data_IF_945667761270
#
_entry.id   IF_945667761270
#
_cell.length_a   1.000
_cell.length_b   1.000
_cell.length_c   1.000
_cell.angle_alpha   90.00
_cell.angle_beta   90.00
_cell.angle_gamma   90.00
#
_symmetry.space_group_name_H-M   'P 1'
#
loop_
_entity.id
_entity.type
_entity.pdbx_description
1 polymer ?
#
# COMPACT_ATOMS: atom_id res chain seq x y z
N UNK A 1 -22.36 -31.45 -13.09
CA UNK A 1 -21.71 -30.60 -12.81
C UNK A 1 -21.04 -29.87 -13.76
N UNK A 2 -21.84 -28.33 -13.73
CA UNK A 2 -21.91 -27.34 -14.98
C UNK A 2 -20.19 -26.74 -14.24
N UNK A 3 -19.50 -27.04 -15.28
CA UNK A 3 -18.02 -25.91 -15.14
C UNK A 3 -18.86 -24.28 -15.11
N UNK A 4 -18.77 -23.55 -14.13
CA UNK A 4 -19.17 -22.36 -14.49
C UNK A 4 -18.07 -21.74 -15.01
N UNK A 5 -18.03 -21.11 -15.97
CA UNK A 5 -17.15 -20.64 -17.32
C UNK A 5 -16.42 -19.93 -16.81
N UNK A 6 -15.11 -20.25 -16.03
CA UNK A 6 -14.12 -19.00 -15.46
C UNK A 6 -13.94 -17.60 -16.18
N UNK A 7 -14.34 -16.57 -15.75
CA UNK A 7 -14.35 -15.36 -16.63
C UNK A 7 -12.62 -14.42 -16.26
N UNK A 8 -12.29 -14.01 -17.56
CA UNK A 8 -10.75 -13.84 -17.66
C UNK A 8 -10.91 -12.22 -17.64
N UNK A 9 -10.22 -11.44 -16.99
CA UNK A 9 -9.91 -10.22 -16.78
C UNK A 9 -8.52 -9.86 -16.91
N UNK A 10 -8.49 -8.65 -17.91
CA UNK A 10 -6.78 -8.19 -17.56
C UNK A 10 -6.56 -6.80 -17.27
N UNK A 11 -6.56 -6.37 -16.05
CA UNK A 11 -6.32 -4.78 -15.35
C UNK A 11 -4.52 -4.09 -16.09
N UNK A 12 -4.97 -3.30 -15.62
CA UNK A 12 -3.22 -2.64 -16.05
C UNK A 12 -3.13 -2.10 -14.96
N UNK A 13 -1.90 -1.76 -14.53
CA UNK A 13 -1.69 -1.17 -13.33
C UNK A 13 -0.40 -0.31 -13.39
N UNK A 14 -0.69 0.94 -12.47
CA UNK A 14 0.78 1.34 -12.18
C UNK A 14 1.18 1.49 -10.86
N UNK A 15 1.93 1.19 -10.49
CA UNK A 15 2.79 1.19 -9.01
C UNK A 15 3.86 2.17 -8.51
N UNK A 16 4.11 2.18 -7.49
CA UNK A 16 5.75 3.05 -7.51
C UNK A 16 5.55 2.22 -5.94
N UNK A 17 7.13 1.88 -5.74
CA UNK A 17 8.09 1.13 -4.81
C UNK A 17 8.91 2.44 -4.42
N UNK A 18 8.74 2.77 -3.45
CA UNK A 18 9.40 3.51 -2.37
C UNK A 18 10.10 3.01 -1.68
N UNK A 19 11.45 3.19 -1.45
CA UNK A 19 12.65 2.24 -0.91
C UNK A 19 13.90 3.09 0.11
N UNK A 20 13.50 2.87 1.31
CA UNK A 20 14.55 3.11 2.07
C UNK A 20 15.55 2.74 1.96
N UNK A 21 16.90 3.22 2.53
CA UNK A 21 18.08 2.66 2.38
C UNK A 21 18.56 1.49 3.30
N UNK A 22 17.49 0.91 4.43
CA UNK A 22 17.51 0.27 5.08
C UNK A 22 16.49 -1.40 4.52
N UNK A 23 16.11 -0.67 3.11
CA UNK A 23 15.05 -1.59 2.27
C UNK A 23 13.59 -1.86 3.16
N UNK A 24 13.44 -0.99 3.87
CA UNK A 24 11.52 -0.78 4.28
C UNK A 24 11.16 0.19 3.04
N UNK A 25 9.92 -0.65 2.65
CA UNK A 25 8.87 -0.09 1.79
C UNK A 25 7.84 0.38 2.01
N UNK A 26 7.39 1.44 1.32
CA UNK A 26 6.26 2.72 1.93
C UNK A 26 5.01 1.49 1.12
N UNK A 27 3.92 1.54 2.02
CA UNK A 27 2.99 0.12 1.44
C UNK A 27 1.64 1.68 1.59
N UNK A 28 0.42 0.77 0.77
CA UNK A 28 -0.45 1.51 1.38
C UNK A 28 -1.00 0.42 2.22
N UNK A 29 -1.44 0.48 3.31
CA UNK A 29 -2.22 -0.82 4.22
C UNK A 29 -3.84 -0.46 4.07
N UNK A 30 -4.65 0.58 4.31
CA UNK A 30 -5.97 0.71 4.09
C UNK A 30 -6.11 1.81 3.85
N UNK A 31 -7.64 1.88 3.17
CA UNK A 31 -8.56 2.78 2.63
C UNK A 31 -9.63 3.12 3.32
N UNK A 32 -9.87 4.30 4.27
CA UNK A 32 -10.86 4.56 5.07
C UNK A 32 -12.05 5.79 3.90
N UNK A 33 -13.13 5.19 3.70
CA UNK A 33 -14.06 6.39 3.40
C UNK A 33 -15.14 6.26 3.64
N UNK A 34 -15.73 7.61 4.00
CA UNK A 34 -16.99 8.10 4.70
C UNK A 34 -18.01 7.24 4.37
N UNK A 35 -19.01 6.31 4.99
CA UNK A 35 -20.03 5.67 4.85
C UNK A 35 -19.65 4.13 3.96
N UNK A 36 -18.84 4.27 3.46
CA UNK A 36 -18.22 2.62 3.31
C UNK A 36 -17.47 1.94 4.58
N UNK A 37 -17.11 2.94 5.32
CA UNK A 37 -15.92 2.02 5.93
C UNK A 37 -14.51 1.58 5.70
N UNK A 38 -13.83 0.62 6.10
CA UNK A 38 -12.38 0.78 5.59
C UNK A 38 -11.97 -1.03 4.62
N UNK A 39 -11.36 -0.75 3.96
CA UNK A 39 -10.87 -1.43 3.16
C UNK A 39 -9.14 -1.73 3.02
N UNK A 40 -9.06 -3.03 3.44
CA UNK A 40 -7.91 -3.40 3.91
C UNK A 40 -7.08 -3.72 2.22
N UNK A 41 -5.56 -2.81 1.85
CA UNK A 41 -5.18 -2.68 0.30
C UNK A 41 -4.22 -3.38 0.67
N UNK A 42 -3.09 -3.42 1.82
CA UNK A 42 -2.10 -4.27 1.65
C UNK A 42 -1.31 -4.21 0.44
N UNK A 43 -0.72 -2.91 0.12
CA UNK A 43 -0.71 -3.26 -1.50
C UNK A 43 0.57 -1.78 -1.29
N UNK A 44 1.32 -1.58 -2.85
CA UNK A 44 2.53 -0.76 -2.98
C UNK A 44 1.17 0.11 -3.68
N UNK A 45 1.55 1.51 -3.06
CA UNK A 45 0.91 2.35 -3.70
C UNK A 45 1.45 2.98 -5.79
N UNK A 46 -0.12 3.03 -5.82
CA UNK A 46 -0.52 2.25 -7.20
C UNK A 46 -1.72 2.66 -7.75
N UNK A 47 -2.45 2.72 -9.05
CA UNK A 47 -3.42 3.06 -9.64
C UNK A 47 -3.99 1.87 -11.09
N UNK A 48 -5.03 1.32 -10.99
CA UNK A 48 -5.41 1.12 -12.00
C UNK A 48 -5.38 2.10 -13.60
N UNK A 49 -5.00 1.42 -14.90
CA UNK A 49 -5.55 2.49 -15.54
C UNK A 49 -6.97 2.38 -15.69
N UNK A 50 -6.81 4.04 -16.17
CA UNK A 50 -8.10 4.67 -16.65
C UNK A 50 -8.42 4.52 -18.03
N UNK A 51 -9.85 3.87 -18.66
CA UNK A 51 -10.32 4.78 -20.44
C UNK A 51 -10.26 6.16 -19.59
N UNK A 52 -9.64 6.41 -21.20
CA UNK A 52 -9.20 8.42 -21.22
C UNK A 52 -9.99 8.62 -22.96
N UNK A 53 -10.86 9.10 -22.82
CA UNK A 53 -11.29 9.86 -23.61
C UNK A 53 -11.30 11.25 -23.91
N UNK A 54 -10.40 11.06 -25.28
CA UNK A 54 -10.10 12.50 -25.40
C UNK A 54 -10.12 12.98 -27.46
N UNK A 55 -9.51 13.90 -27.91
CA UNK A 55 -9.85 14.24 -29.47
C UNK A 55 -9.17 13.01 -29.72
N UNK A 56 -8.28 12.33 -29.63
CA UNK A 56 -8.15 11.04 -30.74
C UNK A 56 -8.73 9.91 -30.39
N UNK A 57 -9.88 10.23 -29.67
CA UNK A 57 -10.68 8.78 -29.20
C UNK A 57 -10.68 8.17 -28.04
N UNK A 58 -10.80 7.22 -27.95
CA UNK A 58 -11.27 6.12 -26.58
C UNK A 58 -9.65 5.48 -26.51
N UNK A 59 -8.50 5.67 -26.07
CA UNK A 59 -7.91 5.10 -25.30
C UNK A 59 -7.21 4.35 -23.63
N UNK A 60 -6.32 3.84 -23.50
CA UNK A 60 -6.10 3.39 -22.36
C UNK A 60 -5.24 4.56 -21.68
N UNK A 61 -5.22 4.97 -20.58
CA UNK A 61 -4.06 5.49 -19.72
C UNK A 61 -3.11 5.04 -19.67
N UNK A 62 -1.78 6.14 -20.12
CA UNK A 62 -0.44 5.68 -19.97
C UNK A 62 0.45 5.72 -18.94
N UNK A 63 1.39 4.47 -19.04
CA UNK A 63 2.19 4.63 -17.53
C UNK A 63 2.36 5.68 -17.14
N UNK A 64 3.34 6.56 -17.74
CA UNK A 64 3.53 8.20 -17.54
C UNK A 64 2.54 9.39 -16.66
N UNK A 65 1.04 8.88 -17.21
CA UNK A 65 -0.07 9.58 -16.72
C UNK A 65 -0.56 8.96 -15.82
N UNK A 66 -0.91 7.60 -15.61
CA UNK A 66 -0.96 6.96 -14.84
C UNK A 66 0.10 7.17 -13.39
N UNK A 67 1.14 7.12 -13.44
CA UNK A 67 2.36 7.74 -12.40
C UNK A 67 2.04 9.45 -11.96
N UNK A 68 2.10 10.21 -13.02
CA UNK A 68 1.59 11.50 -12.09
C UNK A 68 0.94 11.33 -11.88
N UNK A 69 -0.58 10.35 -11.73
CA UNK A 69 -1.68 10.49 -10.59
C UNK A 69 -1.38 10.15 -9.69
N UNK A 70 -0.53 9.00 -9.53
CA UNK A 70 -0.10 8.49 -8.42
C UNK A 70 0.59 9.32 -7.18
N UNK A 71 1.77 10.33 -8.27
CA UNK A 71 2.64 11.25 -7.40
C UNK A 71 1.16 12.23 -6.86
N UNK A 72 0.41 13.01 -7.79
CA UNK A 72 -0.24 13.97 -7.63
C UNK A 72 -1.23 13.93 -5.89
N UNK A 73 -1.75 12.19 -6.24
CA UNK A 73 -2.64 11.32 -5.43
C UNK A 73 -2.28 11.20 -4.25
N UNK A 74 -1.38 10.32 -3.89
CA UNK A 74 -0.58 9.56 -2.80
C UNK A 74 0.43 10.40 -2.27
N UNK A 75 1.23 11.12 -3.63
CA UNK A 75 2.70 11.28 -2.88
C UNK A 75 2.74 13.19 -3.06
N UNK A 76 1.75 13.93 -3.00
CA UNK A 76 1.31 14.77 -3.43
C UNK A 76 2.66 16.26 -3.16
N UNK A 77 3.00 16.27 -1.97
CA UNK A 77 4.16 16.72 -1.61
C UNK A 77 5.57 16.35 -1.07
N UNK A 78 5.38 14.59 -1.17
CA UNK A 78 6.85 13.63 -1.06
C UNK A 78 7.82 13.73 -2.36
N UNK A 79 7.16 13.66 -3.32
CA UNK A 79 7.44 14.39 -5.08
C UNK A 79 7.34 14.97 -5.27
N UNK A 80 6.89 16.38 -5.20
CA UNK A 80 7.22 17.69 -5.50
C UNK A 80 8.67 18.16 -5.10
N UNK A 81 9.44 17.64 -4.47
CA UNK A 81 10.81 18.08 -3.96
C UNK A 81 11.63 17.25 -5.05
N UNK A 82 12.63 17.68 -5.98
CA UNK A 82 12.64 17.64 -7.53
C UNK A 82 14.04 16.28 -7.05
N UNK A 83 14.20 15.49 -6.04
CA UNK A 83 15.42 14.82 -5.80
C UNK A 83 15.15 13.29 -6.12
N UNK A 84 13.55 12.73 -6.57
CA UNK A 84 13.18 11.39 -5.86
C UNK A 84 13.10 10.77 -7.74
N UNK A 85 14.50 9.92 -7.96
CA UNK A 85 14.61 9.33 -9.41
C UNK A 85 13.70 8.23 -9.66
N UNK A 86 12.66 8.08 -10.11
CA UNK A 86 12.15 6.59 -10.24
C UNK A 86 12.30 6.05 -11.78
N UNK A 87 13.03 5.09 -11.28
CA UNK A 87 13.62 3.69 -11.81
C UNK A 87 12.50 3.04 -12.73
N UNK A 88 12.56 2.50 -13.83
CA UNK A 88 11.96 1.18 -14.41
C UNK A 88 11.04 2.01 -15.55
N UNK A 89 9.87 1.53 -15.95
CA UNK A 89 9.10 0.34 -15.31
C UNK A 89 9.81 -1.39 -15.14
N UNK A 90 9.49 -1.71 -13.94
CA UNK A 90 9.97 -2.95 -14.14
C UNK A 90 8.13 -3.51 -14.02
N UNK A 91 8.31 -4.80 -14.99
CA UNK A 91 6.90 -5.51 -15.40
C UNK A 91 6.28 -6.48 -14.12
N UNK A 92 5.85 -6.70 -13.56
CA UNK A 92 5.34 -7.73 -12.56
C UNK A 92 3.55 -8.39 -13.05
N UNK A 93 3.72 -9.29 -13.06
CA UNK A 93 2.35 -9.75 -13.97
C UNK A 93 1.80 -10.70 -12.72
N UNK A 94 0.75 -10.43 -12.17
CA UNK A 94 0.12 -11.12 -10.94
C UNK A 94 -1.26 -11.37 -11.22
N UNK A 95 -1.51 -12.79 -10.89
CA UNK A 95 -3.07 -13.39 -11.37
C UNK A 95 -3.50 -13.93 -10.01
N UNK A 96 -4.96 -12.91 -9.85
CA UNK A 96 -5.75 -13.15 -8.45
C UNK A 96 -6.94 -13.77 -8.93
N UNK A 97 -7.04 -15.23 -8.54
CA UNK A 97 -8.28 -15.69 -8.38
C UNK A 97 -10.14 -15.43 -7.48
N UNK A 98 -10.86 -15.40 -7.90
CA UNK A 98 -12.24 -15.55 -7.12
C UNK A 98 -13.13 -16.40 -7.27
N UNK A 99 -13.09 -16.97 -6.26
CA UNK A 99 -14.08 -18.57 -6.16
C UNK A 99 -15.07 -18.07 -6.09
N UNK A 100 -15.55 -17.29 -5.40
CA UNK A 100 -16.76 -16.35 -5.00
C UNK A 100 -17.43 -15.51 -6.22
N UNK A 101 -16.81 -15.47 -7.54
CA UNK A 101 -16.89 -14.75 -8.62
C UNK A 101 -16.73 -15.74 -9.70
N UNK A 102 -16.56 -16.26 -9.80
CA UNK A 102 -15.84 -17.31 -10.75
C UNK A 102 -14.80 -16.77 -11.91
N UNK A 103 -14.14 -15.53 -11.03
CA UNK A 103 -13.07 -14.89 -12.04
C UNK A 103 -11.50 -14.96 -12.09
N UNK A 104 -10.91 -14.70 -12.84
CA UNK A 104 -9.59 -14.79 -12.69
C UNK A 104 -9.44 -13.41 -13.28
N UNK A 105 -8.80 -12.77 -12.67
CA UNK A 105 -7.48 -11.15 -13.34
C UNK A 105 -6.41 -11.42 -12.65
N UNK A 106 -5.97 -10.98 -14.30
CA UNK A 106 -4.89 -11.01 -14.65
C UNK A 106 -4.27 -9.33 -14.53
N UNK A 107 -3.18 -9.02 -13.48
CA UNK A 107 -2.83 -7.90 -12.76
C UNK A 107 -1.57 -7.65 -14.11
N UNK A 108 -1.40 -6.59 -15.25
CA UNK A 108 -0.34 -6.22 -15.71
C UNK A 108 0.18 -4.99 -15.20
N UNK A 109 1.40 -5.13 -14.09
CA UNK A 109 2.12 -4.36 -13.15
C UNK A 109 2.91 -3.73 -13.43
N UNK A 110 3.14 -2.60 -13.82
CA UNK A 110 4.45 -1.25 -14.27
C UNK A 110 4.71 -0.83 -12.52
N UNK A 111 5.65 -1.25 -12.06
CA UNK A 111 6.76 -1.18 -10.89
C UNK A 111 7.60 0.24 -11.08
N UNK A 112 6.79 1.08 -10.63
CA UNK A 112 8.50 2.74 -10.87
C UNK A 112 9.34 1.97 -9.31
N UNK A 113 10.44 2.16 -9.41
CA UNK A 113 11.26 2.04 -7.81
C UNK A 113 12.46 3.65 -8.24
N UNK A 114 11.84 3.94 -6.50
CA UNK A 114 12.75 5.18 -6.48
C UNK A 114 13.04 4.73 -5.01
N UNK A 115 14.40 4.88 -4.96
CA UNK A 115 15.61 5.04 -3.54
C UNK A 115 15.81 5.93 -3.56
N UNK A 116 15.12 6.42 -2.05
CA UNK A 116 14.87 7.81 -1.17
C UNK A 116 15.93 8.29 -0.61
N UNK A 117 17.29 8.60 -0.51
CA UNK A 117 18.60 9.25 -0.14
C UNK A 117 17.84 9.39 1.38
N UNK A 118 16.76 10.47 1.83
CA UNK A 118 16.31 10.69 2.39
C UNK A 118 15.62 10.34 3.12
N UNK A 119 16.47 10.20 4.78
CA UNK A 119 16.02 10.22 5.97
C UNK A 119 15.36 11.63 6.14
N UNK A 120 13.68 11.74 5.86
CA UNK A 120 12.93 13.02 6.25
C UNK A 120 13.32 12.86 7.70
N UNK A 121 13.26 14.25 8.47
CA UNK A 121 13.31 13.98 9.74
C UNK A 121 11.89 13.77 10.20
N UNK A 122 11.27 12.78 9.54
CA UNK A 122 10.35 11.68 10.14
C UNK A 122 11.00 11.32 11.69
N UNK A 123 9.95 10.86 12.79
CA UNK A 123 10.90 10.81 14.53
C UNK A 123 11.88 9.37 14.20
N UNK A 124 12.97 9.54 13.92
CA UNK A 124 14.34 8.75 13.58
C UNK A 124 13.65 7.25 13.63
N UNK A 125 13.87 6.73 12.81
CA UNK A 125 13.44 4.95 12.97
C UNK A 125 14.84 4.70 13.96
N UNK A 126 14.32 4.87 15.05
CA UNK A 126 15.35 3.88 16.04
C UNK A 126 15.66 2.73 15.73
N UNK A 127 16.76 3.00 14.50
CA UNK A 127 17.38 1.39 14.48
C UNK A 127 18.04 1.23 15.74
N UNK A 128 17.28 0.39 16.36
CA UNK A 128 17.85 -0.25 17.72
C UNK A 128 17.52 -1.99 17.57
N UNK A 129 18.78 -2.52 17.52
CA UNK A 129 19.21 -3.40 17.35
C UNK A 129 18.42 -5.02 17.33
N UNK A 130 18.90 -5.91 16.61
CA UNK A 130 18.80 -7.07 16.33
C UNK A 130 19.29 -8.06 17.66
N UNK A 131 18.59 -7.28 18.66
CA UNK A 131 18.17 -8.10 20.05
C UNK A 131 16.89 -8.09 19.91
N UNK A 132 16.48 -9.44 19.93
CA UNK A 132 15.67 -10.54 20.69
C UNK A 132 13.97 -9.83 21.05
N UNK A 133 13.64 -9.72 20.18
CA UNK A 133 11.87 -9.96 20.42
C UNK A 133 11.76 -11.22 19.91
N UNK A 134 11.99 -12.35 20.72
CA UNK A 134 11.70 -13.71 20.45
C UNK A 134 10.58 -13.87 19.52
N UNK A 135 10.55 -14.43 18.40
CA UNK A 135 9.08 -15.42 17.76
C UNK A 135 8.67 -16.01 19.21
N UNK A 136 7.85 -15.56 19.75
CA UNK A 136 6.78 -15.94 20.96
C UNK A 136 6.82 -17.05 21.03
N UNK A 137 7.85 -17.84 21.83
CA UNK A 137 8.06 -19.56 22.36
C UNK A 137 6.44 -19.82 23.03
N UNK A 138 6.08 -20.95 22.57
CA UNK A 138 4.61 -21.30 22.82
C UNK A 138 4.11 -21.43 24.24
N UNK A 139 4.02 -20.50 25.23
CA UNK A 139 3.01 -20.19 26.06
C UNK A 139 1.84 -20.94 25.68
N UNK A 140 1.42 -22.15 26.39
CA UNK A 140 0.58 -23.51 26.20
C UNK A 140 -0.52 -22.60 26.49
N UNK A 141 -1.04 -22.00 25.53
CA UNK A 141 -2.56 -21.63 24.91
C UNK A 141 -3.02 -20.59 23.85
N UNK A 142 -3.26 -22.01 22.85
CA UNK A 142 -3.66 -21.26 21.48
C UNK A 142 -3.52 -19.73 21.02
N UNK A 143 -2.64 -19.44 21.07
CA UNK A 143 -1.92 -18.14 20.75
C UNK A 143 -2.37 -17.97 19.50
N UNK A 144 -3.77 -17.55 18.76
CA UNK A 144 -4.36 -16.90 17.21
C UNK A 144 -2.67 -16.32 17.17
N UNK A 145 -2.45 -16.23 15.87
CA UNK A 145 -1.10 -15.38 14.73
C UNK A 145 -2.03 -13.93 15.30
N UNK A 146 -1.94 -13.35 16.38
CA UNK A 146 -1.93 -11.73 16.37
C UNK A 146 -1.12 -11.23 15.35
N UNK A 147 -0.82 -11.18 13.60
CA UNK A 147 -0.43 -11.11 13.06
C UNK A 147 -0.11 -8.84 13.40
N UNK A 148 1.60 -8.93 13.55
CA UNK A 148 1.78 -8.04 14.40
C UNK A 148 1.55 -6.46 13.10
N UNK A 149 0.49 -6.08 13.08
CA UNK A 149 0.05 -4.87 12.50
C UNK A 149 1.25 -4.06 12.52
N UNK A 150 1.67 -2.94 11.50
CA UNK A 150 2.73 -2.21 11.83
C UNK A 150 2.82 -1.19 13.20
N UNK A 151 3.59 -0.84 13.56
CA UNK A 151 3.85 -0.30 14.77
C UNK A 151 2.79 0.92 14.55
N UNK A 152 2.65 1.65 15.50
CA UNK A 152 1.60 3.21 14.94
C UNK A 152 2.36 4.14 14.77
N UNK A 153 3.79 4.17 15.21
CA UNK A 153 4.99 5.19 14.71
C UNK A 153 5.55 5.22 13.62
N UNK A 154 5.67 4.04 12.90
CA UNK A 154 5.49 3.51 11.64
C UNK A 154 4.73 3.50 10.66
N UNK A 155 3.41 4.65 10.97
CA UNK A 155 2.21 4.76 10.03
C UNK A 155 2.17 6.44 10.29
N UNK A 156 1.44 6.35 8.71
CA UNK A 156 1.35 7.73 8.20
C UNK A 156 -0.38 7.67 7.52
N UNK A 157 -0.96 9.07 7.98
CA UNK A 157 -2.23 9.14 7.40
C UNK A 157 -2.13 9.74 6.16
N UNK A 158 -2.58 9.63 5.10
CA UNK A 158 -2.88 10.30 4.03
C UNK A 158 -3.91 10.42 3.21
N UNK A 159 -4.61 11.51 3.29
CA UNK A 159 -6.05 12.06 2.11
C UNK A 159 -5.95 12.19 1.20
N UNK A 160 -6.39 11.58 0.51
CA UNK A 160 -7.13 11.51 -1.05
C UNK A 160 -8.23 12.38 -1.33
N UNK A 161 -8.41 12.29 -2.75
CA UNK A 161 -9.79 12.90 -2.87
C UNK A 161 -11.24 12.16 -3.03
N UNK A 162 -10.82 11.11 -2.48
CA UNK A 162 -11.42 9.50 -2.09
C UNK A 162 -11.72 8.92 -0.57
N UNK A 163 -11.05 9.48 -0.04
CA UNK A 163 -10.54 9.38 1.73
C UNK A 163 -9.66 9.24 2.35
N UNK A 164 -9.32 9.12 3.77
CA UNK A 164 -8.33 8.37 4.20
C UNK A 164 -7.66 7.04 4.17
N UNK A 165 -6.39 7.53 3.66
CA UNK A 165 -5.23 6.24 3.55
C UNK A 165 -4.61 6.18 4.48
N UNK A 166 -4.13 4.91 5.06
CA UNK A 166 -3.05 4.61 6.18
C UNK A 166 -2.19 3.70 5.31
N UNK A 167 -1.25 4.61 5.40
CA UNK A 167 0.30 4.20 4.87
C UNK A 167 1.20 3.80 6.03
N UNK A 168 2.36 2.69 5.59
CA UNK A 168 3.17 2.19 6.58
C UNK A 168 4.52 2.08 6.05
N UNK A 169 5.91 1.98 6.40
CA UNK A 169 6.89 1.70 6.22
C UNK A 169 7.08 -0.25 6.71
N UNK A 170 7.43 -0.88 5.94
CA UNK A 170 7.51 -2.28 5.75
C UNK A 170 8.59 -2.79 5.47
N UNK A 171 9.13 -3.90 6.17
CA UNK A 171 10.27 -4.81 5.56
C UNK A 171 10.40 -5.40 4.30
N UNK A 172 8.87 -6.00 3.84
CA UNK A 172 8.75 -6.73 3.06
C UNK A 172 7.76 -6.48 2.10
N UNK A 173 7.41 -6.95 0.79
CA UNK A 173 5.96 -7.19 -0.05
C UNK A 173 5.37 -8.72 0.70
N UNK A 174 6.42 -9.68 1.25
CA UNK A 174 5.80 -10.96 2.18
C UNK A 174 4.66 -10.50 3.41
N UNK A 175 5.26 -9.17 3.69
CA UNK A 175 4.40 -8.74 5.10
C UNK A 175 3.22 -8.01 4.49
N UNK A 176 3.07 -7.68 3.14
CA UNK A 176 1.68 -7.06 2.89
C UNK A 176 0.92 -8.52 2.48
N UNK A 177 1.60 -9.23 1.83
CA UNK A 177 0.60 -10.33 1.11
C UNK A 177 0.17 -11.19 2.47
N UNK A 178 0.93 -11.10 3.36
CA UNK A 178 0.46 -11.43 4.83
C UNK A 178 -0.64 -10.96 5.43
N UNK A 179 -0.74 -9.77 5.66
CA UNK A 179 -1.74 -8.80 6.29
C UNK A 179 -3.25 -8.64 5.20
N UNK A 180 -3.04 -9.21 4.25
CA UNK A 180 -4.17 -9.15 3.12
C UNK A 180 -4.93 -10.53 3.47
N UNK A 181 -4.38 -11.81 3.95
CA UNK A 181 -4.98 -12.80 4.10
C UNK A 181 -5.53 -12.76 5.57
N UNK A 182 -4.80 -12.24 6.48
CA UNK A 182 -5.33 -12.81 7.69
C UNK A 182 -5.17 -11.76 9.28
N UNK A 183 -6.09 -10.71 8.78
CA UNK A 183 -6.10 -9.47 9.41
C UNK A 183 -7.68 -9.31 9.38
N UNK A 184 -8.18 -9.65 10.91
CA UNK A 184 -9.72 -9.11 10.82
C UNK A 184 -10.27 -7.64 10.66
N UNK A 185 -11.55 -7.54 10.06
CA UNK A 185 -11.93 -6.43 10.31
C UNK A 185 -11.67 -5.74 11.73
N UNK A 186 -12.12 -6.36 12.83
CA UNK A 186 -12.37 -5.36 14.27
C UNK A 186 -10.87 -4.98 14.42
N UNK A 187 -10.18 -5.65 14.11
CA UNK A 187 -8.61 -5.52 14.65
C UNK A 187 -8.42 -4.12 13.80
N UNK A 188 -8.50 -4.76 12.63
CA UNK A 188 -8.19 -3.13 12.16
C UNK A 188 -8.29 -2.25 12.13
N UNK A 189 -9.93 -2.00 12.25
CA UNK A 189 -10.57 -0.89 12.67
C UNK A 189 -10.04 -0.07 14.00
N UNK A 190 -9.77 -1.08 15.19
CA UNK A 190 -9.08 -0.67 16.30
C UNK A 190 -7.33 0.13 15.97
N UNK A 191 -7.17 -0.35 15.04
CA UNK A 191 -5.64 -0.01 14.76
C UNK A 191 -5.38 1.43 13.83
N UNK A 192 -6.38 1.35 13.42
CA UNK A 192 -6.87 3.19 12.27
C UNK A 192 -7.04 4.15 12.88
N UNK A 193 -8.00 3.73 14.46
CA UNK A 193 -8.25 4.30 15.54
C UNK A 193 -6.82 4.72 17.00
N UNK A 194 -6.16 4.41 16.61
CA UNK A 194 -5.21 4.08 17.37
C UNK A 194 -3.90 4.80 16.30
N UNK A 195 -3.73 4.80 15.03
CA UNK A 195 -2.77 5.49 14.28
C UNK A 195 -3.53 7.28 14.19
N UNK A 196 -4.69 7.21 14.25
CA UNK A 196 -5.18 8.71 14.23
C UNK A 196 -4.91 9.05 15.43
N UNK A 197 -5.00 8.91 16.94
CA UNK A 197 -4.81 9.10 17.74
C UNK A 197 -3.30 9.39 18.19
N UNK A 198 -2.57 8.34 17.54
CA UNK A 198 -1.01 8.38 18.38
C UNK A 198 -0.18 8.22 17.09
N UNK A 199 -0.34 8.22 15.88
CA UNK A 199 0.64 8.46 14.30
C UNK A 199 1.14 9.45 14.11
N UNK A 200 2.34 9.30 13.24
CA UNK A 200 3.15 10.52 13.09
C UNK A 200 2.40 11.22 12.71
N UNK A 201 1.06 12.04 12.01
CA UNK A 201 0.57 13.03 11.71
C UNK A 201 -1.20 13.02 12.49
N UNK A 202 -0.79 12.45 13.60
CA UNK A 202 -2.37 12.31 14.57
C UNK A 202 -2.47 14.44 14.42
N UNK A 203 -2.05 15.16 14.79
CA UNK A 203 -1.53 16.20 14.53
C UNK A 203 -2.39 17.18 13.62
N UNK A 204 -2.97 16.32 12.62
CA UNK A 204 -3.16 16.89 11.05
C UNK A 204 -2.16 17.66 9.97
N UNK A 205 -0.43 17.60 10.57
CA UNK A 205 0.54 18.32 9.73
C UNK A 205 0.82 17.05 8.59
N UNK A 206 1.13 17.49 7.49
CA UNK A 206 1.58 16.73 6.43
C UNK A 206 3.06 16.42 6.57
N UNK A 207 2.77 14.79 6.58
CA UNK A 207 4.32 13.64 6.66
C UNK A 207 4.96 14.18 5.85
N UNK A 208 4.99 14.73 4.76
CA UNK A 208 5.64 15.18 3.83
C UNK A 208 5.75 16.80 3.85
N UNK A 209 6.41 17.67 4.30
CA UNK A 209 7.09 18.62 4.42
C UNK A 209 7.91 19.57 3.42
#
# INVERSE_FOLDING_TARGET
>A
SGDAALVNRVVAVTAVRLELTDKSIFACMLKYKAGEGFTVLAQLPGVKHRVVQDDTGTRTERCDEALRRIVRGQFKKALDDASVVLEGPLRCDVTDRSSRFGLQTHYIQNNYVAQTPWILDLPKLHARSAEGRKLCSPCGRRSRLLLALPKVDDCFLLEDDKGLLVCAWVRSEAYLAMLRKSTSKRAMAKFIERVRAEGVNASGDPVFT
#
